data_IF_454784977477
#
_entry.id   IF_454784977477
#
_cell.length_a   1.000
_cell.length_b   1.000
_cell.length_c   1.000
_cell.angle_alpha   90.00
_cell.angle_beta   90.00
_cell.angle_gamma   90.00
#
_symmetry.space_group_name_H-M   'P 1'
#
loop_
_entity.id
_entity.type
_entity.pdbx_description
1 polymer ?
#
# COMPACT_ATOMS: atom_id res chain seq x y z
N UNK A 1 -0.53 25.87 -2.09
CA UNK A 1 -0.05 24.37 -1.93
C UNK A 1 -0.17 23.71 -0.61
N UNK A 2 -1.30 23.18 0.25
CA UNK A 2 -1.70 22.67 1.40
C UNK A 2 -0.59 21.31 1.19
N UNK A 3 0.31 21.10 2.46
CA UNK A 3 1.17 20.17 2.73
C UNK A 3 0.47 18.80 2.90
N UNK A 4 0.50 17.91 1.67
CA UNK A 4 -0.19 16.73 2.15
C UNK A 4 0.61 15.58 3.43
N UNK A 5 0.12 15.97 3.85
CA UNK A 5 0.43 14.87 5.47
C UNK A 5 -0.23 13.37 5.82
N UNK A 6 0.87 12.87 5.78
CA UNK A 6 1.05 11.03 5.75
C UNK A 6 1.28 11.00 6.95
N UNK A 7 0.85 9.61 7.34
CA UNK A 7 1.40 8.56 7.90
C UNK A 7 2.09 7.43 7.51
N UNK A 8 3.00 6.58 7.77
CA UNK A 8 3.09 5.62 7.81
C UNK A 8 3.14 4.31 9.00
N UNK A 9 2.53 3.23 8.55
CA UNK A 9 2.94 1.86 9.41
C UNK A 9 3.57 1.05 8.90
N UNK A 10 5.06 0.05 9.50
CA UNK A 10 5.30 -0.81 9.00
C UNK A 10 4.79 -2.09 9.73
N UNK A 11 4.76 -2.99 9.12
CA UNK A 11 4.20 -4.43 9.67
C UNK A 11 2.89 -4.64 10.75
N UNK A 12 2.30 -3.66 10.76
CA UNK A 12 1.32 -3.23 11.37
C UNK A 12 1.50 -3.08 12.90
N UNK A 13 2.51 -2.18 13.45
CA UNK A 13 2.94 -2.10 14.55
C UNK A 13 3.10 -0.57 15.03
N UNK A 14 3.67 0.26 14.67
CA UNK A 14 4.18 1.85 14.60
C UNK A 14 3.61 2.85 13.98
N UNK A 15 2.78 3.66 13.95
CA UNK A 15 2.16 4.11 12.92
C UNK A 15 3.73 5.83 13.30
N UNK A 16 4.12 6.15 12.08
CA UNK A 16 4.88 7.62 12.20
C UNK A 16 4.28 8.12 11.28
N UNK A 17 4.32 10.25 11.79
CA UNK A 17 4.10 10.99 10.58
C UNK A 17 5.33 11.06 10.29
N UNK A 18 4.89 11.35 8.36
CA UNK A 18 5.74 11.51 7.42
C UNK A 18 6.13 13.07 7.64
N UNK A 19 7.32 13.66 7.87
CA UNK A 19 7.74 14.87 8.03
C UNK A 19 8.70 15.19 6.93
N UNK A 20 8.43 15.62 5.36
CA UNK A 20 9.08 16.03 4.48
C UNK A 20 9.91 17.07 4.91
N UNK A 21 10.11 17.76 5.74
CA UNK A 21 11.14 18.96 6.01
C UNK A 21 12.33 18.28 6.35
N UNK A 22 12.15 17.44 6.83
CA UNK A 22 13.51 16.75 7.63
C UNK A 22 13.87 15.31 6.87
N UNK A 23 13.16 14.99 6.03
CA UNK A 23 14.25 14.26 4.76
C UNK A 23 13.32 14.27 3.36
N UNK A 24 13.32 14.31 2.21
CA UNK A 24 12.52 14.23 1.14
C UNK A 24 11.58 13.24 1.19
N UNK A 25 10.16 13.52 0.56
CA UNK A 25 9.24 12.15 1.02
C UNK A 25 9.79 11.02 0.42
N UNK A 26 9.88 11.25 -1.26
CA UNK A 26 10.61 10.36 -2.02
C UNK A 26 11.64 9.50 -1.42
N UNK A 27 12.67 10.52 -0.91
CA UNK A 27 13.97 9.61 -0.50
C UNK A 27 13.48 8.90 1.07
N UNK A 28 12.53 8.97 1.96
CA UNK A 28 12.12 8.38 2.75
C UNK A 28 10.99 7.03 2.34
N UNK A 29 10.21 7.27 1.30
CA UNK A 29 9.73 6.24 0.92
C UNK A 29 10.59 5.20 0.57
N UNK A 30 11.44 5.32 -0.39
CA UNK A 30 12.50 4.06 -1.33
C UNK A 30 13.27 4.02 -0.15
N UNK A 31 13.78 4.28 1.10
CA UNK A 31 14.53 3.68 2.27
C UNK A 31 13.40 2.76 3.44
N UNK A 32 11.94 3.50 3.36
CA UNK A 32 11.12 2.16 3.51
C UNK A 32 10.80 1.21 3.28
N UNK A 33 10.81 1.41 2.10
CA UNK A 33 10.42 0.29 0.54
C UNK A 33 12.08 -0.89 0.58
N UNK A 34 12.93 -0.32 0.80
CA UNK A 34 14.58 -1.07 0.53
C UNK A 34 14.55 -1.71 1.74
N UNK A 35 14.16 -0.88 2.82
CA UNK A 35 14.08 -2.12 4.24
C UNK A 35 13.09 -3.30 4.29
N UNK A 36 12.81 -3.35 3.51
CA UNK A 36 11.93 -4.74 3.28
C UNK A 36 12.11 -5.88 2.58
N UNK A 37 12.59 -6.42 3.70
CA UNK A 37 14.03 -7.62 3.10
C UNK A 37 13.50 -8.91 4.27
N UNK A 38 13.32 -10.68 3.94
CA UNK A 38 12.91 -11.24 4.38
C UNK A 38 13.54 -11.46 5.96
N UNK A 39 12.94 -11.59 7.14
CA UNK A 39 13.52 -12.01 8.43
C UNK A 39 13.69 -10.36 9.16
N UNK A 40 13.00 -9.21 8.19
CA UNK A 40 13.14 -7.69 9.09
C UNK A 40 11.74 -7.38 8.48
N UNK A 41 11.19 -7.00 7.41
CA UNK A 41 10.14 -6.15 7.07
C UNK A 41 9.43 -6.47 5.95
N UNK A 42 8.31 -6.67 5.64
CA UNK A 42 7.09 -7.21 4.88
C UNK A 42 6.06 -6.59 4.89
N UNK A 43 5.78 -5.14 5.35
CA UNK A 43 4.30 -4.47 4.92
C UNK A 43 4.73 -2.93 5.16
N UNK A 44 4.04 -2.38 4.15
CA UNK A 44 3.84 -0.92 4.25
C UNK A 44 2.87 -0.01 3.79
N UNK A 45 2.31 -0.01 5.14
CA UNK A 45 0.82 1.60 4.64
C UNK A 45 1.33 2.92 4.66
N UNK A 46 0.79 3.51 3.69
CA UNK A 46 1.18 4.64 3.69
C UNK A 46 -0.56 5.66 3.24
N UNK A 47 -1.07 6.71 4.43
CA UNK A 47 -2.45 6.84 4.95
C UNK A 47 -2.56 8.31 4.78
N UNK A 48 -3.07 9.10 4.61
CA UNK A 48 -3.77 10.48 4.88
C UNK A 48 -3.80 10.97 6.25
N UNK A 49 -3.42 11.61 6.57
CA UNK A 49 -3.96 12.89 8.23
C UNK A 49 -4.89 14.05 7.12
N UNK A 50 -6.14 13.95 8.04
CA UNK A 50 -6.87 15.40 7.44
C UNK A 50 -6.33 16.80 8.14
N UNK A 51 -5.78 17.73 7.87
CA UNK A 51 -5.29 18.73 7.68
C UNK A 51 -5.14 19.14 9.14
N UNK A 52 -6.76 18.96 9.28
CA UNK A 52 -7.13 19.82 10.47
C UNK A 52 -7.00 18.86 12.05
N UNK A 53 -6.38 17.74 11.64
CA UNK A 53 -6.45 16.43 12.84
C UNK A 53 -5.47 16.98 13.49
N UNK A 54 -5.21 16.31 14.74
CA UNK A 54 -3.31 15.94 15.03
C UNK A 54 -3.75 14.75 15.13
N UNK A 55 -2.41 14.70 15.06
CA UNK A 55 -1.42 13.04 14.66
C UNK A 55 -2.26 12.24 15.35
N UNK A 56 -1.32 12.72 16.56
CA UNK A 56 -1.70 11.56 17.92
C UNK A 56 -2.89 10.92 17.96
N UNK A 57 -3.89 11.85 18.10
CA UNK A 57 -5.18 11.93 18.14
C UNK A 57 -6.39 11.29 17.21
N UNK A 58 -5.67 11.52 16.15
CA UNK A 58 -6.05 11.15 14.91
C UNK A 58 -5.95 9.30 15.07
N UNK A 59 -4.52 8.81 14.96
CA UNK A 59 -4.42 7.74 15.50
C UNK A 59 -5.27 6.69 16.64
N UNK A 60 -5.84 7.56 17.69
CA UNK A 60 -6.35 7.22 18.88
C UNK A 60 -7.78 7.02 18.52
N UNK A 61 -8.10 7.91 17.52
CA UNK A 61 -9.98 7.72 16.95
C UNK A 61 -9.61 6.05 15.54
N UNK A 62 -8.33 5.84 15.58
CA UNK A 62 -8.47 4.35 14.81
C UNK A 62 -8.00 5.04 13.42
N UNK A 63 -7.93 6.03 12.80
CA UNK A 63 -7.20 6.53 11.60
C UNK A 63 -8.24 7.06 10.95
N UNK A 64 -8.25 6.67 9.48
CA UNK A 64 -9.00 6.60 8.33
C UNK A 64 -9.09 5.61 7.51
N UNK A 65 -10.02 5.29 6.86
CA UNK A 65 -9.70 3.87 6.09
C UNK A 65 -9.55 3.99 4.51
N UNK A 66 -9.03 5.60 3.82
CA UNK A 66 -7.94 5.46 3.10
C UNK A 66 -6.56 5.13 3.42
N UNK A 67 -5.95 4.06 2.23
CA UNK A 67 -4.70 3.92 2.27
C UNK A 67 -4.11 3.44 1.11
N UNK A 68 -2.47 3.46 1.07
CA UNK A 68 -2.03 2.84 0.05
C UNK A 68 -0.89 1.67 1.56
N UNK A 69 -1.22 0.39 0.50
CA UNK A 69 -0.63 -0.52 1.24
C UNK A 69 0.59 -1.51 0.30
N UNK A 70 1.99 -1.95 0.47
CA UNK A 70 2.22 -3.30 0.50
C UNK A 70 2.40 -4.55 0.88
N UNK A 71 2.88 -5.05 0.63
CA UNK A 71 3.53 -6.90 1.13
C UNK A 71 4.02 -7.61 0.19
N UNK A 72 5.19 -7.76 1.26
CA UNK A 72 6.30 -8.28 0.17
C UNK A 72 7.71 -8.13 0.49
N UNK A 73 8.54 -7.78 -0.09
CA UNK A 73 9.86 -7.67 -0.56
C UNK A 73 10.43 -6.35 -1.27
N UNK A 74 11.72 -5.64 -1.23
CA UNK A 74 12.09 -4.80 -1.90
C UNK A 74 11.84 -5.59 -3.19
N UNK A 75 12.17 -6.73 -3.54
CA UNK A 75 12.32 -7.58 -4.93
C UNK A 75 10.97 -7.79 -5.40
N UNK A 76 10.04 -8.04 -4.91
CA UNK A 76 8.79 -8.42 -5.26
C UNK A 76 8.00 -8.10 -4.04
N UNK A 77 6.91 -7.09 -4.47
CA UNK A 77 5.53 -7.33 -3.28
C UNK A 77 4.52 -6.33 -4.19
N UNK A 78 3.33 -7.07 -3.51
CA UNK A 78 1.67 -6.52 -4.11
C UNK A 78 1.88 -5.21 -3.34
N UNK A 79 0.69 -4.28 -4.32
CA UNK A 79 0.12 -2.92 -4.01
C UNK A 79 -1.01 -2.95 -4.10
N UNK A 80 -1.98 -2.77 -2.37
CA UNK A 80 -3.28 -2.16 -2.50
C UNK A 80 -3.72 -1.45 -1.90
N UNK A 81 -5.18 -0.68 -2.39
CA UNK A 81 -5.32 0.70 -2.47
C UNK A 81 -6.81 0.49 -1.83
N UNK A 82 -7.16 1.25 -0.53
CA UNK A 82 -8.19 1.00 -0.08
C UNK A 82 -8.50 2.62 -0.17
N UNK A 83 -9.78 2.91 -0.62
CA UNK A 83 -10.08 4.18 -0.65
C UNK A 83 -12.12 4.48 -0.68
N UNK A 84 -12.84 5.60 -0.65
CA UNK A 84 -13.69 6.00 -1.42
C UNK A 84 -14.43 5.97 -2.86
N UNK A 85 -14.68 5.37 -4.13
CA UNK A 85 -14.70 5.83 -5.04
C UNK A 85 -15.65 7.00 -5.35
N UNK A 86 -16.22 7.86 -6.65
CA UNK A 86 -16.83 9.01 -6.64
C UNK A 86 -18.22 9.08 -6.32
N UNK A 87 -18.68 7.06 -6.49
CA UNK A 87 -20.00 6.70 -5.69
C UNK A 87 -19.82 7.30 -4.43
N UNK A 88 -18.99 6.99 -3.46
CA UNK A 88 -18.93 7.10 -1.55
C UNK A 88 -18.85 5.73 -1.63
N UNK A 89 -18.96 4.31 -2.64
CA UNK A 89 -18.31 2.99 -1.79
C UNK A 89 -17.19 3.02 -1.26
N UNK A 90 -16.81 2.67 -0.26
CA UNK A 90 -15.67 2.10 0.56
C UNK A 90 -15.37 0.48 -0.03
N UNK A 91 -13.91 0.75 -1.04
CA UNK A 91 -13.39 -0.88 -1.79
C UNK A 91 -12.09 -0.81 -1.26
N UNK A 92 -11.53 -1.60 -1.63
CA UNK A 92 -9.81 -2.40 -1.23
C UNK A 92 -9.87 -2.74 -2.66
N UNK A 93 -8.69 -2.72 -3.48
CA UNK A 93 -8.24 -2.58 -4.59
C UNK A 93 -6.82 -3.20 -4.66
N UNK A 94 -6.27 -4.48 -5.26
CA UNK A 94 -5.14 -4.48 -6.34
C UNK A 94 -4.57 -3.99 -7.20
N UNK A 95 -3.21 -3.50 -7.02
CA UNK A 95 -2.56 -2.35 -7.95
C UNK A 95 -2.51 -3.57 -9.31
N UNK A 96 -2.42 -3.58 -10.53
CA UNK A 96 -1.61 -4.43 -11.50
C UNK A 96 -1.47 -3.44 -12.72
N UNK A 97 -0.29 -4.08 -13.85
CA UNK A 97 -0.38 -3.16 -15.30
C UNK A 97 -1.38 -3.75 -16.23
N UNK A 98 -2.11 -4.03 -15.78
CA UNK A 98 -3.48 -4.46 -16.69
C UNK A 98 -3.43 -5.66 -17.52
N UNK A 99 -2.50 -7.12 -16.85
CA UNK A 99 -2.52 -8.27 -18.02
C UNK A 99 -3.63 -8.82 -17.93
N UNK A 100 -3.40 -9.84 -18.31
CA UNK A 100 -4.78 -11.11 -18.59
C UNK A 100 -4.63 -11.83 -16.77
N UNK A 101 -6.38 -11.55 -16.81
CA UNK A 101 -7.24 -12.08 -15.84
C UNK A 101 -7.87 -13.11 -16.05
N UNK A 102 -7.72 -13.91 -16.95
CA UNK A 102 -8.58 -14.87 -17.54
C UNK A 102 -8.42 -16.37 -16.70
N UNK A 103 -7.43 -16.45 -16.07
CA UNK A 103 -6.94 -17.89 -15.08
C UNK A 103 -7.26 -17.27 -13.71
N UNK A 104 -6.94 -18.25 -13.01
CA UNK A 104 -6.56 -17.71 -11.30
C UNK A 104 -4.52 -16.93 -10.80
N UNK A 105 -5.14 -16.16 -10.14
CA UNK A 105 -3.93 -15.79 -9.67
C UNK A 105 -2.95 -16.94 -9.24
N UNK A 106 -1.58 -16.95 -9.74
CA UNK A 106 -0.49 -17.58 -9.65
C UNK A 106 0.39 -17.54 -8.89
N UNK A 107 1.15 -15.94 -8.47
CA UNK A 107 2.37 -15.63 -7.83
C UNK A 107 1.71 -15.57 -6.48
N UNK A 108 2.83 -16.58 -5.72
CA UNK A 108 2.56 -16.22 -4.08
C UNK A 108 3.33 -15.77 -3.87
N UNK A 109 3.10 -13.96 -3.11
CA UNK A 109 4.22 -12.84 -2.49
C UNK A 109 4.14 -13.38 -0.99
N UNK A 110 4.96 -13.73 -0.32
CA UNK A 110 5.45 -14.09 1.23
C UNK A 110 5.72 -13.18 2.33
N UNK A 111 4.75 -12.77 3.30
CA UNK A 111 5.24 -11.38 3.89
C UNK A 111 5.03 -12.52 5.68
N UNK A 112 5.37 -11.67 6.41
CA UNK A 112 5.71 -11.77 7.86
C UNK A 112 6.44 -13.15 7.88
N UNK A 113 7.61 -13.35 7.12
CA UNK A 113 8.64 -14.41 7.02
C UNK A 113 7.76 -15.61 7.19
N UNK A 114 6.55 -15.46 5.57
CA UNK A 114 6.10 -16.24 5.33
C UNK A 114 5.08 -17.01 5.97
N UNK A 115 5.17 -16.33 7.49
CA UNK A 115 3.53 -17.23 8.25
C UNK A 115 1.85 -16.84 7.57
N UNK A 116 2.20 -15.36 6.27
CA UNK A 116 1.33 -14.91 5.51
C UNK A 116 1.67 -15.17 4.22
N UNK A 117 0.94 -15.21 3.59
CA UNK A 117 1.36 -14.95 1.29
C UNK A 117 -0.03 -14.51 1.23
N UNK A 118 -0.17 -13.53 0.25
CA UNK A 118 -0.35 -13.11 -1.07
C UNK A 118 -0.63 -13.41 -2.26
N UNK A 119 -1.71 -13.88 -3.10
CA UNK A 119 -1.46 -14.88 -4.14
C UNK A 119 -2.61 -14.07 -5.24
N UNK A 120 -1.91 -13.50 -6.22
CA UNK A 120 -1.50 -12.26 -7.25
C UNK A 120 -1.28 -13.17 -8.38
N UNK A 121 -1.68 -11.94 -9.53
CA UNK A 121 -1.49 -12.38 -11.09
C UNK A 121 -0.36 -11.57 -10.95
N UNK A 122 0.37 -11.99 -11.85
CA UNK A 122 1.96 -11.73 -12.47
C UNK A 122 2.54 -9.96 -12.36
N UNK A 123 0.84 -9.52 -13.71
CA UNK A 123 0.81 -7.95 -13.97
C UNK A 123 0.76 -7.05 -11.89
N UNK A 124 0.74 -8.14 -11.21
CA UNK A 124 0.27 -7.12 -9.91
C UNK A 124 1.50 -7.31 -8.97
N UNK A 125 2.83 -7.72 -9.26
CA UNK A 125 3.79 -7.66 -8.36
C UNK A 125 5.02 -6.93 -8.82
N UNK A 126 5.39 -5.87 -7.88
CA UNK A 126 6.05 -4.42 -8.01
C UNK A 126 7.60 -4.89 -7.38
N UNK A 127 8.42 -3.69 -8.47
CA UNK A 127 9.65 -4.27 -7.73
C UNK A 127 10.22 -2.81 -6.79
N UNK A 128 11.06 -2.41 -6.32
CA UNK A 128 11.56 -1.32 -5.40
C UNK A 128 11.31 0.25 -6.23
N UNK A 129 11.73 0.34 -7.00
CA UNK A 129 11.62 1.38 -8.04
C UNK A 129 10.54 1.76 -8.53
N UNK A 130 9.28 0.72 -9.13
CA UNK A 130 8.16 1.04 -9.40
C UNK A 130 7.48 1.05 -8.24
N UNK A 131 7.39 0.62 -7.01
CA UNK A 131 6.57 0.81 -5.55
C UNK A 131 7.09 2.12 -5.34
N UNK A 132 8.47 2.64 -5.43
CA UNK A 132 8.83 3.67 -4.77
C UNK A 132 7.90 4.91 -5.39
N UNK A 133 8.04 4.87 -6.88
CA UNK A 133 6.85 5.86 -7.44
C UNK A 133 5.62 5.97 -7.63
N UNK A 134 5.48 4.50 -7.32
CA UNK A 134 3.63 4.75 -7.31
C UNK A 134 3.50 5.39 -5.84
N UNK A 135 4.21 4.98 -4.63
CA UNK A 135 3.79 5.33 -3.25
C UNK A 135 4.29 7.32 -3.00
N UNK A 136 5.14 7.48 -4.05
CA UNK A 136 5.05 8.82 -4.10
C UNK A 136 4.43 9.63 -4.68
N UNK A 137 3.89 9.12 -5.83
CA UNK A 137 2.50 9.33 -6.63
C UNK A 137 1.66 10.20 -5.82
N UNK A 138 1.46 8.65 -5.11
CA UNK A 138 0.06 8.69 -4.17
C UNK A 138 0.28 9.70 -3.11
N UNK A 139 1.67 9.73 -2.13
CA UNK A 139 1.86 10.73 -1.75
C UNK A 139 1.51 12.24 -1.74
N UNK A 140 2.03 12.54 -3.61
CA UNK A 140 1.60 13.95 -3.45
C UNK A 140 -0.05 14.01 -4.42
N UNK A 141 -0.57 12.90 -4.82
CA UNK A 141 -2.07 13.21 -5.37
C UNK A 141 -3.15 13.14 -4.59
N UNK A 142 -2.82 11.50 -3.79
CA UNK A 142 -4.08 10.91 -3.42
C UNK A 142 -4.10 9.65 -3.83
N UNK A 143 -3.94 9.50 -5.73
CA UNK A 143 -4.18 8.89 -6.35
C UNK A 143 -2.88 7.86 -6.75
N UNK A 144 -3.22 6.67 -7.59
CA UNK A 144 -1.89 6.23 -8.18
C UNK A 144 -2.28 6.39 -9.64
N UNK A 145 -0.90 6.39 -10.29
CA UNK A 145 -0.37 6.88 -11.24
C UNK A 145 -1.28 6.34 -12.83
N UNK A 146 -1.55 7.26 -13.85
CA UNK A 146 -2.46 6.72 -14.95
C UNK A 146 -1.37 5.60 -15.72
N UNK A 147 -1.91 4.55 -16.19
CA UNK A 147 -1.48 3.23 -16.60
C UNK A 147 -1.61 1.76 -15.83
N UNK A 148 -2.15 2.34 -14.86
CA UNK A 148 -2.43 0.73 -13.69
C UNK A 148 -3.50 0.69 -14.05
N UNK A 149 -3.91 -0.57 -13.62
CA UNK A 149 -5.35 -1.42 -13.73
C UNK A 149 -5.45 -1.53 -11.71
N UNK A 150 -6.90 -1.57 -11.52
CA UNK A 150 -7.50 -1.72 -10.27
C UNK A 150 -8.46 -3.45 -9.96
N UNK A 151 -8.11 -4.36 -9.82
CA UNK A 151 -8.67 -5.67 -9.60
C UNK A 151 -9.45 -5.51 -8.11
N UNK A 152 -10.70 -4.80 -7.99
CA UNK A 152 -11.31 -5.82 -6.81
C UNK A 152 -10.63 -6.55 -5.61
N UNK A 153 -10.27 -6.47 -4.93
CA UNK A 153 -9.46 -6.96 -3.57
C UNK A 153 -11.06 -7.43 -2.96
N UNK A 154 -11.42 -8.74 -3.00
CA UNK A 154 -12.67 -9.42 -2.30
C UNK A 154 -11.79 -10.22 -1.43
N UNK A 155 -12.08 -9.62 -0.37
CA UNK A 155 -11.52 -10.24 1.44
C UNK A 155 -11.84 -11.45 1.69
N UNK A 156 -12.94 -11.63 1.08
CA UNK A 156 -13.84 -13.00 1.04
C UNK A 156 -13.15 -13.92 0.24
N UNK A 157 -11.66 -13.97 -0.31
CA UNK A 157 -11.03 -15.18 -0.88
C UNK A 157 -9.86 -15.78 -0.27
N UNK A 158 -9.67 -17.07 -0.19
CA UNK A 158 -10.37 -18.20 -0.89
C UNK A 158 -12.23 -17.93 -0.45
N UNK A 159 -12.65 -18.53 -1.60
CA UNK A 159 -13.90 -19.35 -1.22
C UNK A 159 -13.69 -19.91 -0.13
N UNK A 160 -15.06 -20.29 1.03
CA UNK A 160 -14.66 -21.43 1.99
C UNK A 160 -14.53 -22.87 0.74
N UNK A 161 -13.70 -23.43 1.08
CA UNK A 161 -13.72 -25.10 0.18
C UNK A 161 -15.10 -25.20 0.70
N UNK A 162 -15.92 -26.07 -0.28
CA UNK A 162 -17.30 -27.03 -0.53
C UNK A 162 -17.27 -27.86 0.71
#
# INVERSE_FOLDING_TARGET
MTANRHYYTVDGSRSTELKPRVRPARELLENLLTLMQPGKRSTLMLAPIPEAKNFVDYLREGGGPVFLQCAGTSDAMTIEWHKYDDDGQDRHYIVGHGGDHSGEPSVDIPFFDGTRKATVYPDEVFALDEATDIFFHYYETGEIPSGYELRWYDLTWPKPQP
#
